data_IF_803764992688
#
_entry.id   IF_803764992688
#
_cell.length_a   1.000
_cell.length_b   1.000
_cell.length_c   1.000
_cell.angle_alpha   90.00
_cell.angle_beta   90.00
_cell.angle_gamma   90.00
#
_symmetry.space_group_name_H-M   'P 1'
#
loop_
_entity.id
_entity.type
_entity.pdbx_description
1 polymer ?
#
# COMPACT_ATOMS: atom_id res chain seq x y z
N UNK A 1 -20.00 -26.15 23.03
CA UNK A 1 -18.76 -25.76 23.52
C UNK A 1 -18.10 -25.20 22.40
N UNK A 2 -17.88 -23.90 22.26
CA UNK A 2 -17.32 -23.29 21.62
C UNK A 2 -15.66 -24.03 21.21
N UNK A 3 -15.28 -24.81 20.13
CA UNK A 3 -14.13 -25.03 19.99
C UNK A 3 -12.58 -24.63 19.99
N UNK A 4 -11.83 -24.74 20.91
CA UNK A 4 -10.67 -23.49 20.76
C UNK A 4 -9.85 -23.55 19.33
N UNK A 5 -10.14 -22.62 18.73
CA UNK A 5 -9.05 -22.65 17.11
C UNK A 5 -7.84 -22.50 17.58
N UNK A 6 -7.31 -23.66 17.17
CA UNK A 6 -5.90 -23.96 17.32
C UNK A 6 -4.58 -22.87 16.71
N UNK A 7 -3.87 -22.72 16.96
CA UNK A 7 -2.98 -21.52 17.08
C UNK A 7 -2.48 -21.30 15.61
N UNK A 8 -2.37 -22.39 14.72
CA UNK A 8 -2.09 -22.67 13.07
C UNK A 8 -2.87 -21.80 12.36
N UNK A 9 -4.22 -21.99 12.83
CA UNK A 9 -5.21 -21.59 12.16
C UNK A 9 -4.92 -20.02 11.97
N UNK A 10 -4.79 -18.75 12.65
CA UNK A 10 -4.25 -17.44 13.06
C UNK A 10 -3.26 -17.26 12.18
N UNK A 11 -1.86 -18.66 12.20
CA UNK A 11 -0.89 -18.17 12.12
C UNK A 11 -1.23 -18.40 9.91
N UNK A 12 -1.84 -19.47 9.60
CA UNK A 12 -2.38 -19.65 8.45
C UNK A 12 -2.55 -18.15 7.70
N UNK A 13 -3.73 -17.81 8.38
CA UNK A 13 -4.16 -16.54 7.64
C UNK A 13 -3.86 -15.28 7.76
N UNK A 14 -2.75 -15.29 9.09
CA UNK A 14 -1.91 -14.44 9.05
C UNK A 14 -0.74 -14.37 7.99
N UNK A 15 -0.17 -15.57 7.79
CA UNK A 15 0.92 -15.33 6.02
C UNK A 15 -0.13 -15.18 5.44
N UNK A 16 -1.37 -15.48 5.03
CA UNK A 16 -2.55 -15.18 3.63
C UNK A 16 -2.04 -13.97 3.93
N UNK A 17 -2.45 -12.86 4.65
CA UNK A 17 -2.29 -11.82 5.19
C UNK A 17 -1.27 -11.03 4.61
N UNK A 18 -0.10 -11.54 5.11
CA UNK A 18 1.72 -11.10 4.91
C UNK A 18 1.45 -11.25 3.13
N UNK A 19 1.25 -12.38 2.71
CA UNK A 19 0.97 -12.39 1.15
C UNK A 19 0.45 -11.35 0.33
N UNK A 20 -0.95 -11.33 0.82
CA UNK A 20 -1.84 -10.34 0.30
C UNK A 20 -1.10 -8.49 0.48
N UNK A 21 -0.46 -8.24 1.08
CA UNK A 21 0.35 -7.13 1.12
C UNK A 21 1.42 -7.19 0.72
N UNK A 22 2.22 -7.99 0.64
CA UNK A 22 3.59 -8.47 0.26
C UNK A 22 3.86 -8.38 -1.32
N UNK A 23 3.86 -7.29 -1.45
CA UNK A 23 4.34 -6.88 -3.10
C UNK A 23 5.66 -5.87 -3.54
N UNK A 24 5.56 -5.68 -4.64
CA UNK A 24 6.53 -5.08 -5.34
C UNK A 24 6.47 -3.79 -4.23
N UNK A 25 5.99 -2.69 -3.99
CA UNK A 25 6.43 -1.80 -3.39
C UNK A 25 7.18 -2.04 -1.93
N UNK A 26 6.40 -3.32 -1.12
CA UNK A 26 6.87 -4.10 -0.08
C UNK A 26 8.62 -3.86 0.01
N UNK A 27 9.08 -4.06 -0.92
CA UNK A 27 10.43 -4.32 -1.29
C UNK A 27 11.37 -3.11 -2.00
N UNK A 28 10.81 -2.11 -2.66
CA UNK A 28 11.78 -0.97 -3.02
C UNK A 28 11.55 0.21 -2.08
N UNK A 29 10.29 0.50 -1.28
CA UNK A 29 10.29 1.25 -0.03
C UNK A 29 11.36 1.44 0.47
N UNK A 30 11.23 0.20 1.45
CA UNK A 30 12.10 0.25 2.85
C UNK A 30 13.35 -0.04 2.42
N UNK A 31 13.83 -0.14 1.04
CA UNK A 31 15.34 0.10 1.13
C UNK A 31 15.80 1.27 0.49
N UNK A 32 15.05 1.81 -0.60
CA UNK A 32 15.39 3.14 -0.34
C UNK A 32 15.50 4.34 1.02
N UNK A 33 14.43 4.17 1.30
CA UNK A 33 14.25 4.76 2.83
C UNK A 33 15.60 4.48 3.84
N UNK A 34 16.03 3.37 3.92
CA UNK A 34 17.14 2.60 4.39
C UNK A 34 18.57 3.80 4.04
N UNK A 35 18.47 3.90 2.70
CA UNK A 35 19.61 4.40 2.15
C UNK A 35 19.57 5.68 2.00
N UNK A 36 18.70 6.66 1.92
CA UNK A 36 18.40 8.14 1.84
C UNK A 36 18.76 8.71 3.44
N UNK A 37 17.90 7.85 4.85
CA UNK A 37 17.98 8.22 5.91
C UNK A 37 19.40 7.93 6.72
N UNK A 38 20.17 6.71 6.60
CA UNK A 38 21.67 6.46 6.70
C UNK A 38 21.52 6.37 8.20
N UNK A 39 22.18 7.25 9.02
CA UNK A 39 22.54 7.17 10.35
C UNK A 39 21.11 7.51 10.87
N UNK A 40 20.11 8.17 10.62
CA UNK A 40 18.61 7.94 10.99
C UNK A 40 17.84 7.30 10.51
N UNK A 41 18.38 6.13 10.28
CA UNK A 41 17.32 5.30 9.56
C UNK A 41 16.51 3.93 10.93
N UNK A 42 16.03 4.30 11.89
CA UNK A 42 15.75 3.97 12.80
C UNK A 42 14.56 5.04 13.21
N UNK A 43 14.78 5.98 13.11
CA UNK A 43 14.02 7.08 13.34
C UNK A 43 13.10 7.15 11.90
N UNK A 44 13.85 6.68 10.50
CA UNK A 44 13.01 6.48 9.89
C UNK A 44 11.86 5.55 9.55
N UNK A 45 12.61 4.20 10.01
CA UNK A 45 11.67 3.15 9.99
C UNK A 45 10.67 2.95 11.08
N UNK A 46 11.15 3.96 12.13
CA UNK A 46 9.36 4.06 12.78
C UNK A 46 8.32 4.76 12.03
N UNK A 47 9.05 5.41 11.69
CA UNK A 47 7.31 6.52 11.03
C UNK A 47 7.01 5.52 10.20
N UNK A 48 8.09 5.09 9.22
CA UNK A 48 7.84 4.21 8.28
C UNK A 48 6.47 2.99 8.47
N UNK A 49 7.00 2.22 9.35
CA UNK A 49 6.10 0.90 10.30
C UNK A 49 5.21 1.39 10.47
N UNK A 50 4.70 3.08 11.09
CA UNK A 50 3.30 3.35 11.59
C UNK A 50 2.45 3.24 10.63
N UNK A 51 2.84 3.86 9.15
CA UNK A 51 1.86 4.06 8.27
C UNK A 51 1.61 2.51 7.35
N UNK A 52 2.84 1.85 6.46
CA UNK A 52 3.48 0.80 5.89
C UNK A 52 2.86 -0.46 6.93
N UNK A 53 2.37 -0.27 7.79
CA UNK A 53 2.22 -1.43 8.85
C UNK A 53 1.11 -1.51 9.72
N UNK A 54 1.32 -0.48 10.68
CA UNK A 54 -0.01 0.04 11.53
C UNK A 54 -1.01 0.51 11.00
N UNK A 55 -1.23 1.71 10.05
CA UNK A 55 -2.28 1.78 9.23
C UNK A 55 -3.28 0.16 8.48
N UNK A 56 -2.72 -0.81 7.58
CA UNK A 56 -3.18 -1.30 7.23
C UNK A 56 -3.76 -2.40 7.95
N UNK A 57 -3.00 -3.09 9.28
CA UNK A 57 -3.83 -3.42 10.65
C UNK A 57 -4.98 -2.77 11.18
N UNK A 58 -5.29 -1.44 11.66
CA UNK A 58 -6.44 -0.91 11.66
C UNK A 58 -7.33 -1.12 10.31
N UNK A 59 -6.84 -1.01 9.42
CA UNK A 59 -7.76 -1.05 8.14
C UNK A 59 -8.78 -2.09 7.96
N UNK A 60 -7.83 -3.47 8.51
CA UNK A 60 -8.41 -4.47 8.19
C UNK A 60 -9.59 -4.69 9.76
N UNK A 61 -8.78 -4.23 10.62
CA UNK A 61 -10.25 -4.33 11.76
C UNK A 61 -10.79 -3.50 11.70
N UNK A 62 -10.93 -2.04 11.06
CA UNK A 62 -12.20 -1.01 10.50
C UNK A 62 -13.48 -2.13 10.07
N UNK A 63 -12.84 -2.82 8.96
CA UNK A 63 -14.22 -3.38 8.24
C UNK A 63 -14.23 -4.85 8.98
N UNK A 64 -13.49 -5.47 9.84
CA UNK A 64 -14.26 -6.66 10.62
C UNK A 64 -14.76 -5.96 12.09
N UNK A 65 -14.62 -5.22 12.59
CA UNK A 65 -15.60 -4.12 13.19
C UNK A 65 -16.63 -3.48 13.28
N UNK A 66 -16.64 -3.35 12.23
CA UNK A 66 -17.85 -2.53 11.85
C UNK A 66 -18.60 -3.34 11.61
N UNK A 67 -18.91 -4.15 11.11
CA UNK A 67 -19.00 -5.02 10.49
C UNK A 67 -19.76 -5.16 9.19
N UNK A 68 -19.33 -3.92 8.31
CA UNK A 68 -19.18 -3.45 6.78
C UNK A 68 -18.90 -5.03 5.89
N UNK A 69 -19.79 -4.93 4.82
CA UNK A 69 -19.63 -5.59 3.77
C UNK A 69 -18.17 -5.44 2.59
N UNK A 70 -17.33 -4.56 3.01
CA UNK A 70 -15.95 -3.96 2.13
C UNK A 70 -16.44 -2.58 2.46
N UNK A 71 -15.10 -1.67 1.47
CA UNK A 71 -14.79 -0.36 1.78
C UNK A 71 -16.29 0.85 1.65
N UNK A 72 -16.98 0.39 -0.21
CA UNK A 72 -18.45 0.98 0.04
C UNK A 72 -19.05 0.86 1.24
N UNK A 73 -19.40 -0.20 1.36
CA UNK A 73 -20.61 -0.21 2.49
C UNK A 73 -19.90 0.93 3.70
N UNK A 74 -18.83 0.42 4.25
CA UNK A 74 -18.12 1.52 5.25
C UNK A 74 -18.07 2.89 4.56
N UNK A 75 -17.88 3.45 3.69
CA UNK A 75 -17.76 5.24 2.70
C UNK A 75 -18.98 5.29 2.61
N UNK A 76 -19.87 4.75 2.36
CA UNK A 76 -21.27 4.81 2.36
C UNK A 76 -22.16 5.56 3.50
N UNK A 77 -21.74 5.25 5.06
CA UNK A 77 -21.85 5.44 6.42
C UNK A 77 -21.87 7.06 6.07
N UNK A 78 -20.92 7.77 5.31
CA UNK A 78 -20.57 9.28 5.40
C UNK A 78 -21.52 9.78 4.40
N UNK A 79 -22.14 8.91 3.12
CA UNK A 79 -22.86 9.05 2.29
C UNK A 79 -22.89 8.22 1.27
N UNK A 80 -24.10 7.70 0.42
CA UNK A 80 -23.99 6.85 -0.68
C UNK A 80 -23.05 6.96 -1.72
N UNK A 81 -23.66 8.26 -2.08
CA UNK A 81 -22.38 8.96 -3.69
C UNK A 81 -20.86 8.99 -3.13
N UNK A 82 -20.46 8.96 -1.47
CA UNK A 82 -18.97 9.23 -1.71
C UNK A 82 -18.65 8.06 -1.16
N UNK A 83 -19.31 7.25 -0.62
CA UNK A 83 -19.21 5.49 -0.88
C UNK A 83 -18.66 4.89 -2.13
N UNK A 84 -19.71 5.28 -3.06
CA UNK A 84 -19.60 4.85 -4.51
C UNK A 84 -17.95 5.69 -4.92
N UNK A 85 -17.89 7.08 -4.81
CA UNK A 85 -16.78 8.26 -5.36
C UNK A 85 -15.26 7.76 -4.85
N UNK A 86 -15.76 6.95 -3.63
CA UNK A 86 -13.97 7.14 -2.72
C UNK A 86 -13.57 5.38 -3.11
N UNK A 87 -14.46 4.74 -2.78
CA UNK A 87 -14.24 3.47 -3.57
C UNK A 87 -14.17 2.89 -4.75
N UNK A 88 -14.24 3.62 -5.57
CA UNK A 88 -13.59 4.02 -7.09
C UNK A 88 -12.11 4.40 -7.09
N UNK A 89 -12.40 5.50 -6.80
CA UNK A 89 -10.98 6.47 -6.55
C UNK A 89 -9.80 5.71 -5.99
N UNK A 90 -10.15 4.68 -4.74
CA UNK A 90 -9.00 4.02 -4.27
C UNK A 90 -8.60 2.40 -4.90
N UNK A 91 -9.98 2.07 -5.74
CA UNK A 91 -9.70 1.20 -6.04
C UNK A 91 -9.32 1.46 -7.45
N UNK A 92 -9.30 2.51 -8.35
CA UNK A 92 -8.31 3.01 -9.35
C UNK A 92 -6.83 3.13 -9.00
N UNK A 93 -6.35 3.74 -7.41
CA UNK A 93 -5.32 3.89 -7.38
C UNK A 93 -4.72 2.87 -6.58
N UNK A 94 -5.12 1.47 -6.02
CA UNK A 94 -4.14 0.31 -5.92
C UNK A 94 -4.45 -0.11 -6.87
N UNK A 95 -5.14 -0.40 -7.93
CA UNK A 95 -5.37 -1.20 -9.24
C UNK A 95 -4.66 -0.42 -10.33
N UNK A 96 -5.14 -0.08 -11.83
CA UNK A 96 -4.79 -0.21 -13.03
C UNK A 96 -3.35 0.99 -12.72
N UNK A 97 -3.37 2.43 -11.75
CA UNK A 97 -3.35 3.43 -12.10
C UNK A 97 -1.85 3.39 -11.25
N UNK A 98 -1.67 2.59 -9.99
CA UNK A 98 0.02 3.18 -9.73
C UNK A 98 0.18 1.48 -8.95
N UNK A 99 -0.72 0.65 -8.23
CA UNK A 99 -0.05 -0.53 -7.76
C UNK A 99 0.19 -1.36 -8.74
N UNK A 100 -0.77 -1.92 -9.49
CA UNK A 100 -0.60 -3.18 -10.58
C UNK A 100 0.46 -2.54 -11.71
N UNK A 101 0.70 -1.61 -12.49
CA UNK A 101 1.73 -1.39 -13.29
C UNK A 101 2.93 -1.53 -12.31
N UNK A 102 2.88 -1.02 -10.96
CA UNK A 102 4.48 -1.68 -10.33
C UNK A 102 5.10 -3.01 -10.38
N UNK A 103 3.88 -3.46 -10.20
CA UNK A 103 3.90 -5.31 -10.36
C UNK A 103 5.06 -5.71 -11.41
N UNK A 104 4.40 -4.81 -12.83
CA UNK A 104 5.85 -5.11 -14.09
C UNK A 104 7.13 -4.50 -13.61
N UNK A 105 6.85 -3.15 -13.66
CA UNK A 105 8.03 -2.42 -13.72
C UNK A 105 8.62 -2.12 -12.81
N UNK A 106 8.60 -2.93 -11.47
CA UNK A 106 9.79 -3.25 -10.59
C UNK A 106 10.55 -4.47 -10.49
N UNK A 107 9.99 -5.52 -11.14
CA UNK A 107 10.96 -6.70 -11.71
C UNK A 107 11.95 -6.23 -12.83
N UNK A 108 11.36 -5.69 -13.74
CA UNK A 108 12.07 -4.93 -15.09
C UNK A 108 13.70 -4.46 -14.01
N UNK A 109 12.89 -3.36 -13.70
CA UNK A 109 14.30 -2.93 -13.01
C UNK A 109 15.37 -3.46 -12.22
N UNK A 110 14.55 -4.40 -11.36
CA UNK A 110 15.61 -5.19 -10.41
C UNK A 110 16.39 -6.44 -11.28
N UNK A 111 15.58 -6.78 -12.37
CA UNK A 111 16.04 -7.64 -13.56
C UNK A 111 16.79 -7.56 -14.64
N UNK A 112 16.60 -6.30 -14.99
CA UNK A 112 16.85 -6.47 -17.06
C UNK A 112 17.47 -5.18 -16.74
N UNK A 113 17.18 -4.07 -16.15
CA UNK A 113 16.89 -2.33 -16.24
C UNK A 113 18.72 -2.55 -16.17
N UNK A 114 19.88 -3.19 -15.43
CA UNK A 114 20.96 -2.65 -14.96
C UNK A 114 22.11 -3.77 -16.07
N UNK A 115 21.73 -4.57 -17.00
CA UNK A 115 22.00 -4.86 -17.86
C UNK A 115 22.02 -4.67 -19.30
N UNK A 116 20.70 -3.59 -19.80
CA UNK A 116 20.73 -2.93 -20.67
C UNK A 116 21.02 -1.65 -21.50
N UNK A 117 21.10 -1.47 -22.78
CA UNK A 117 21.41 0.11 -22.99
C UNK A 117 20.36 0.97 -23.16
N UNK A 118 20.38 2.13 -22.38
CA UNK A 118 19.12 2.89 -21.86
C UNK A 118 18.69 3.01 -23.56
N UNK A 119 19.00 3.09 -24.09
CA UNK A 119 18.47 3.41 -25.93
C UNK A 119 17.51 2.00 -26.07
N UNK A 120 17.42 1.26 -25.59
CA UNK A 120 16.77 -0.30 -25.29
C UNK A 120 15.38 -0.08 -24.23
N UNK A 121 15.95 0.64 -23.12
CA UNK A 121 15.09 0.20 -21.97
C UNK A 121 13.43 0.56 -22.32
N UNK A 122 12.98 1.23 -23.05
CA UNK A 122 11.44 1.30 -23.15
C UNK A 122 10.78 0.43 -24.32
N UNK A 123 11.64 0.22 -25.14
CA UNK A 123 11.08 -0.94 -26.01
C UNK A 123 10.87 -2.26 -25.66
N UNK A 124 12.42 -2.39 -24.77
CA UNK A 124 12.62 -3.95 -23.66
C UNK A 124 11.51 -3.74 -22.37
N UNK A 125 11.05 -2.39 -21.99
CA UNK A 125 10.15 -2.73 -20.79
C UNK A 125 8.49 -2.98 -21.75
N UNK A 126 8.40 -2.44 -22.55
CA UNK A 126 7.25 -1.99 -23.32
C UNK A 126 6.58 -3.87 -23.83
N UNK A 127 7.84 -4.36 -23.95
CA UNK A 127 7.92 -6.03 -24.62
C UNK A 127 7.35 -6.74 -23.30
N UNK A 128 8.54 -6.76 -22.17
CA UNK A 128 8.39 -7.32 -20.85
C UNK A 128 7.05 -7.28 -20.28
N UNK A 129 6.54 -5.76 -20.02
CA UNK A 129 5.13 -5.45 -19.75
C UNK A 129 4.40 -6.45 -20.06
N UNK A 130 4.36 -6.21 -21.33
CA UNK A 130 3.30 -6.90 -22.72
C UNK A 130 2.93 -8.58 -22.15
N UNK A 131 4.34 -8.94 -22.33
CA UNK A 131 4.28 -10.52 -21.59
C UNK A 131 3.58 -10.48 -20.48
N UNK A 132 4.35 -10.01 -19.35
CA UNK A 132 3.79 -10.04 -18.08
C UNK A 132 2.27 -9.95 -18.06
N UNK A 133 1.55 -8.50 -18.55
CA UNK A 133 -0.08 -8.52 -18.41
C UNK A 133 -0.64 -9.67 -18.97
N UNK A 134 -0.36 -10.15 -20.19
CA UNK A 134 -0.74 -11.52 -21.08
C UNK A 134 -0.87 -12.53 -19.94
N UNK A 135 0.05 -12.91 -19.38
CA UNK A 135 0.26 -13.53 -18.06
C UNK A 135 -0.84 -13.06 -17.13
N UNK A 136 -0.55 -12.53 -16.72
CA UNK A 136 -1.95 -11.87 -15.67
C UNK A 136 -3.27 -11.68 -16.24
N UNK A 137 -3.49 -11.56 -17.14
CA UNK A 137 -5.02 -11.08 -17.94
C UNK A 137 -5.44 -13.09 -18.12
N UNK A 138 -4.67 -13.78 -18.82
CA UNK A 138 -4.58 -15.41 -18.45
C UNK A 138 -5.40 -15.83 -16.78
N UNK A 139 -4.46 -15.58 -16.43
CA UNK A 139 -4.87 -16.00 -15.04
C UNK A 139 -5.91 -15.21 -14.38
N UNK A 140 -5.93 -14.42 -14.51
CA UNK A 140 -7.00 -13.74 -13.55
C UNK A 140 -8.32 -13.82 -13.87
N UNK A 141 -8.36 -14.42 -15.46
CA UNK A 141 -10.12 -15.01 -15.96
C UNK A 141 -10.29 -16.32 -14.61
N UNK A 142 -9.57 -17.24 -14.13
CA UNK A 142 -9.93 -18.43 -13.36
C UNK A 142 -8.83 -18.16 -12.40
N UNK A 143 -9.23 -17.26 -11.51
CA UNK A 143 -8.50 -17.09 -9.83
C UNK A 143 -7.83 -18.23 -9.26
N UNK A 144 -8.79 -18.91 -8.97
CA UNK A 144 -9.41 -19.94 -8.09
C UNK A 144 -7.72 -21.33 -7.97
N UNK A 145 -7.39 -21.34 -8.97
CA UNK A 145 -6.72 -22.91 -9.14
C UNK A 145 -5.34 -22.04 -8.20
N UNK A 146 -4.63 -20.93 -9.33
CA UNK A 146 -3.45 -20.45 -9.39
C UNK A 146 -3.18 -19.46 -8.16
N UNK A 147 -3.74 -19.09 -7.44
CA UNK A 147 -3.96 -18.64 -6.01
C UNK A 147 -3.07 -19.51 -5.15
N UNK A 148 -3.24 -20.93 -5.02
CA UNK A 148 -2.99 -22.17 -4.27
C UNK A 148 -1.52 -22.33 -4.77
N UNK A 149 -0.92 -22.36 -5.95
CA UNK A 149 0.39 -22.62 -6.40
C UNK A 149 1.37 -21.75 -5.64
N UNK A 150 0.87 -20.52 -6.70
CA UNK A 150 1.39 -19.03 -6.07
C UNK A 150 2.21 -19.15 -4.39
N UNK A 151 1.42 -19.55 -4.29
CA UNK A 151 1.03 -18.77 -2.42
C UNK A 151 1.62 -19.84 -1.81
N UNK A 152 1.50 -21.17 -2.35
CA UNK A 152 2.27 -22.46 -1.62
C UNK A 152 4.01 -22.41 -1.79
N UNK A 153 4.28 -22.45 -2.99
CA UNK A 153 5.41 -22.57 -3.22
C UNK A 153 6.24 -21.52 -4.10
N UNK A 154 5.82 -19.97 -4.61
CA UNK A 154 6.30 -19.07 -4.92
C UNK A 154 6.48 -18.63 -3.85
N UNK A 155 6.06 -18.06 -2.66
CA UNK A 155 6.11 -16.95 -1.64
C UNK A 155 7.01 -17.43 -0.96
N UNK A 156 7.33 -18.67 -0.08
CA UNK A 156 8.45 -19.77 0.46
C UNK A 156 9.49 -19.69 -0.44
N UNK A 157 9.22 -19.97 -1.36
CA UNK A 157 10.75 -19.72 -2.24
C UNK A 157 11.17 -18.24 -2.47
N UNK A 158 10.06 -17.46 -2.67
CA UNK A 158 10.83 -15.79 -2.73
C UNK A 158 11.73 -15.24 -1.32
N UNK A 159 10.56 -16.09 -0.25
CA UNK A 159 11.29 -15.54 1.36
C UNK A 159 12.03 -15.94 1.55
N UNK A 160 12.79 -17.59 0.99
CA UNK A 160 13.84 -18.21 1.39
C UNK A 160 15.35 -17.16 1.40
N UNK A 161 15.06 -17.05 -0.51
CA UNK A 161 16.20 -16.12 -1.59
C UNK A 161 16.22 -14.84 -0.88
N UNK A 162 15.07 -14.11 -0.39
CA UNK A 162 15.13 -12.65 0.48
C UNK A 162 15.94 -12.83 1.87
N UNK A 163 15.42 -14.09 2.28
CA UNK A 163 16.53 -14.01 4.07
C UNK A 163 17.79 -14.44 3.48
N UNK A 164 18.32 -15.11 2.61
CA UNK A 164 19.97 -15.28 2.05
C UNK A 164 20.21 -14.29 2.12
N UNK A 165 19.79 -13.19 1.36
CA UNK A 165 20.19 -11.90 1.10
C UNK A 165 20.88 -10.95 2.32
N UNK A 166 19.55 -11.13 2.83
CA UNK A 166 19.59 -9.97 4.47
C UNK A 166 20.46 -10.77 5.07
N UNK A 167 20.48 -12.30 5.51
CA UNK A 167 21.37 -12.70 6.26
C UNK A 167 23.15 -12.11 5.95
N UNK A 168 23.16 -12.56 4.50
CA UNK A 168 24.05 -12.28 4.12
C UNK A 168 25.08 -10.62 4.65
N UNK A 169 23.36 -10.17 4.37
CA UNK A 169 23.71 -8.34 4.44
C UNK A 169 24.24 -7.87 5.91
N UNK A 170 24.06 -8.99 6.90
CA UNK A 170 24.22 -8.43 8.07
C UNK A 170 25.37 -8.67 8.53
N UNK A 171 25.85 -10.39 7.99
CA UNK A 171 27.09 -11.02 8.58
C UNK A 171 28.30 -10.31 7.72
N UNK A 172 27.68 -10.18 6.53
CA UNK A 172 29.37 -9.15 5.92
C UNK A 172 28.42 -7.62 5.10
N UNK A 173 28.60 -7.02 6.12
CA UNK A 173 27.77 -5.18 6.26
C UNK A 173 28.62 -4.89 4.70
N UNK A 174 27.77 -4.25 3.99
CA UNK A 174 28.57 -3.76 2.83
C UNK A 174 29.16 -2.09 3.14
N UNK A 175 29.24 -1.63 3.94
CA UNK A 175 29.92 -0.19 4.68
C UNK A 175 29.08 -0.06 6.03
N UNK A 176 29.81 1.81 6.13
CA UNK A 176 29.49 2.26 6.94
C UNK A 176 27.77 2.94 6.59
N UNK A 177 26.93 3.40 8.17
CA UNK A 177 25.98 4.10 7.87
C UNK A 177 26.19 5.59 7.60
N UNK A 178 25.88 5.97 6.22
CA UNK A 178 26.09 7.53 6.13
C UNK A 178 25.71 8.37 6.54
N UNK A 179 25.63 9.77 6.39
CA UNK A 179 24.97 10.46 6.29
C UNK A 179 23.33 10.68 5.68
N UNK A 180 22.69 11.29 6.67
CA UNK A 180 21.17 11.21 5.81
C UNK A 180 20.77 12.61 4.24
N UNK A 181 19.85 11.99 3.99
CA UNK A 181 19.91 12.80 2.42
C UNK A 181 18.78 13.27 2.36
N UNK A 182 18.16 14.98 1.88
CA UNK A 182 17.34 15.33 1.89
C UNK A 182 16.58 15.62 3.06
N UNK A 183 15.39 15.29 2.85
CA UNK A 183 13.88 15.68 4.26
C UNK A 183 14.65 14.62 5.39
N UNK A 184 15.35 13.45 5.05
CA UNK A 184 15.81 12.72 6.27
C UNK A 184 17.17 13.30 6.85
N UNK A 185 16.86 14.31 6.92
CA UNK A 185 18.48 15.57 7.77
C UNK A 185 17.37 15.75 8.76
N UNK A 186 16.51 16.26 8.57
CA UNK A 186 15.61 17.30 9.11
C UNK A 186 14.13 16.72 10.02
N UNK A 187 13.89 15.83 9.10
CA UNK A 187 12.33 15.38 9.66
C UNK A 187 12.11 13.41 9.46
N UNK A 188 13.50 12.96 9.39
CA UNK A 188 13.33 11.67 9.18
C UNK A 188 12.49 10.52 9.69
N UNK A 189 11.66 10.80 10.80
CA UNK A 189 10.35 10.13 11.50
C UNK A 189 9.00 10.42 10.45
N UNK A 190 8.97 11.99 10.34
CA UNK A 190 7.75 12.35 9.23
C UNK A 190 7.97 11.94 7.83
N UNK A 191 8.81 12.07 7.36
CA UNK A 191 9.63 11.29 5.92
C UNK A 191 9.02 9.99 5.80
N UNK A 192 9.62 9.30 7.09
CA UNK A 192 9.62 7.95 6.80
C UNK A 192 7.91 7.35 6.92
N UNK A 193 6.85 8.17 7.41
CA UNK A 193 5.61 8.22 7.76
C UNK A 193 5.03 8.37 6.41
N UNK A 194 5.49 9.83 5.90
CA UNK A 194 5.10 9.91 4.48
C UNK A 194 5.77 8.83 3.60
N UNK A 195 6.64 8.23 3.64
CA UNK A 195 7.29 7.34 2.54
C UNK A 195 5.99 5.95 2.56
N UNK A 196 5.64 5.60 3.74
CA UNK A 196 5.11 4.30 3.76
C UNK A 196 3.91 4.49 3.40
N UNK A 197 3.06 5.59 2.78
CA UNK A 197 2.00 6.12 2.06
C UNK A 197 2.27 5.26 0.35
N UNK A 198 3.52 5.31 0.09
CA UNK A 198 3.82 4.70 -0.91
C UNK A 198 4.00 2.96 -2.00
N UNK A 199 3.67 2.69 -0.18
CA UNK A 199 3.16 1.00 0.07
C UNK A 199 2.21 0.87 -0.77
N UNK A 200 1.19 1.72 -0.34
CA UNK A 200 -0.38 1.32 -0.29
C UNK A 200 -1.15 0.60 0.62
N UNK A 201 -0.22 -0.13 1.20
CA UNK A 201 -0.95 -1.08 2.17
C UNK A 201 -2.27 -0.74 2.54
N UNK A 202 -2.14 0.57 3.44
CA UNK A 202 -3.67 1.07 4.34
C UNK A 202 -4.67 1.04 3.31
N UNK A 203 -4.55 1.34 2.12
CA UNK A 203 -5.94 1.72 0.87
C UNK A 203 -5.96 0.06 0.50
N UNK A 204 -5.14 -0.49 0.65
CA UNK A 204 -5.17 -2.14 0.16
C UNK A 204 -6.09 -2.54 0.91
N UNK A 205 -5.78 -2.39 2.23
CA UNK A 205 -6.18 -3.24 3.65
C UNK A 205 -7.91 -2.94 3.38
N UNK A 206 -8.15 -1.39 3.24
CA UNK A 206 -9.69 -1.27 3.00
C UNK A 206 -10.04 -2.27 2.08
N UNK A 207 -9.47 -2.46 1.06
CA UNK A 207 -9.88 -3.23 0.01
C UNK A 207 -10.05 -4.88 0.40
N UNK A 208 -9.05 -5.27 0.94
CA UNK A 208 -8.87 -6.81 0.80
C UNK A 208 -9.46 -6.84 2.53
N UNK A 209 -10.28 -6.08 3.13
CA UNK A 209 -10.31 -6.52 4.43
C UNK A 209 -12.09 -7.45 4.49
N UNK A 210 -12.43 -7.78 3.33
CA UNK A 210 -13.68 -8.57 3.39
C UNK A 210 -12.72 -9.88 3.02
N UNK A 211 -11.73 -10.06 2.21
CA UNK A 211 -11.40 -11.43 1.59
C UNK A 211 -10.73 -11.86 2.85
N UNK A 212 -10.10 -10.89 3.98
CA UNK A 212 -10.02 -11.96 5.21
C UNK A 212 -10.65 -12.26 5.79
N UNK A 213 -12.15 -11.35 6.39
CA UNK A 213 -13.09 -12.24 7.28
C UNK A 213 -13.81 -13.14 6.35
N UNK A 214 -14.30 -13.33 4.98
CA UNK A 214 -14.23 -14.70 4.62
C UNK A 214 -13.32 -15.77 4.40
N UNK A 215 -11.98 -15.69 4.31
CA UNK A 215 -11.43 -16.63 5.09
C UNK A 215 -11.33 -17.04 6.50
N UNK A 216 -11.30 -16.14 7.11
CA UNK A 216 -11.47 -16.43 8.45
C UNK A 216 -12.83 -16.99 9.01
N UNK A 217 -14.29 -16.30 8.71
CA UNK A 217 -15.63 -17.05 8.23
C UNK A 217 -15.70 -18.82 7.85
N UNK A 218 -14.89 -19.20 5.98
CA UNK A 218 -14.43 -19.85 6.10
C UNK A 218 -13.58 -21.02 6.63
N UNK A 219 -13.20 -20.77 7.86
CA UNK A 219 -12.57 -21.63 8.66
C UNK A 219 -13.19 -21.99 9.61
N UNK A 220 -14.39 -21.61 9.63
CA UNK A 220 -15.70 -22.02 10.67
C UNK A 220 -15.79 -21.00 11.80
N UNK A 221 -15.38 -19.53 11.63
CA UNK A 221 -15.40 -18.52 12.60
C UNK A 221 -16.87 -17.77 12.34
N UNK A 222 -17.63 -17.94 12.80
CA UNK A 222 -18.97 -17.23 12.28
C UNK A 222 -19.35 -15.72 13.08
N UNK A 223 -19.18 -15.98 14.69
CA UNK A 223 -19.62 -15.04 15.40
C UNK A 223 -18.72 -14.03 15.16
N UNK A 224 -19.28 -12.43 15.30
CA UNK A 224 -18.55 -11.46 15.25
C UNK A 224 -17.49 -11.10 15.94
N UNK A 225 -18.00 -11.59 17.35
CA UNK A 225 -16.62 -11.27 18.32
C UNK A 225 -15.08 -12.29 18.23
N UNK A 226 -15.38 -13.34 17.56
CA UNK A 226 -14.77 -14.58 17.29
C UNK A 226 -14.16 -13.68 16.07
N UNK A 227 -14.72 -13.51 15.25
CA UNK A 227 -14.40 -12.96 13.86
C UNK A 227 -13.07 -12.02 13.88
N UNK A 228 -13.52 -10.57 15.05
CA UNK A 228 -12.65 -9.68 15.12
C UNK A 228 -11.49 -10.30 15.78
N UNK A 229 -11.43 -11.05 17.26
CA UNK A 229 -10.78 -11.21 17.46
C UNK A 229 -9.51 -12.11 17.14
N UNK A 230 -10.07 -13.24 15.82
CA UNK A 230 -9.12 -14.09 15.08
C UNK A 230 -8.61 -12.90 14.07
N UNK A 231 -9.52 -11.84 13.50
CA UNK A 231 -8.64 -10.97 12.52
C UNK A 231 -7.12 -10.33 13.49
N UNK A 232 -7.41 -9.70 14.60
CA UNK A 232 -6.59 -9.26 15.71
C UNK A 232 -5.52 -10.41 15.77
N UNK A 233 -5.58 -11.46 16.06
CA UNK A 233 -4.42 -12.19 16.08
C UNK A 233 -3.86 -12.38 15.23
N UNK A 234 -4.42 -12.84 13.80
CA UNK A 234 -3.79 -13.36 12.57
C UNK A 234 -2.97 -11.75 11.69
N UNK A 235 -3.63 -10.68 12.33
CA UNK A 235 -3.09 -8.97 11.50
C UNK A 235 -1.94 -8.83 12.73
N UNK A 236 -1.34 -9.24 13.84
CA UNK A 236 -0.44 -9.22 14.73
C UNK A 236 0.64 -10.45 14.73
N UNK A 237 0.51 -11.78 13.99
CA UNK A 237 1.24 -12.20 13.29
C UNK A 237 1.98 -11.63 11.54
N UNK A 238 1.13 -11.07 10.83
CA UNK A 238 1.55 -10.57 9.96
C UNK A 238 2.24 -9.44 9.53
N UNK A 239 2.02 -8.75 11.19
CA UNK A 239 2.57 -7.31 11.22
C UNK A 239 4.25 -7.78 11.76
N UNK A 240 4.09 -8.52 12.69
CA UNK A 240 5.74 -9.01 13.26
C UNK A 240 6.69 -9.19 12.23
N UNK A 241 5.64 -10.23 10.97
CA UNK A 241 6.46 -10.70 10.19
C UNK A 241 7.37 -9.28 9.09
N UNK A 242 6.26 -8.57 8.71
CA UNK A 242 6.47 -7.21 8.07
C UNK A 242 7.36 -6.34 8.39
N UNK A 243 7.16 -6.60 9.96
CA UNK A 243 8.17 -5.04 10.37
C UNK A 243 9.61 -5.83 10.62
N UNK A 244 9.50 -7.71 10.74
CA UNK A 244 10.98 -8.21 10.71
C UNK A 244 11.98 -7.58 9.31
N UNK A 245 11.01 -7.81 8.20
CA UNK A 245 11.43 -7.54 7.11
C UNK A 245 11.65 -6.68 6.62
N UNK A 246 10.86 -5.52 6.74
CA UNK A 246 11.23 -3.93 6.46
C UNK A 246 12.37 -3.74 7.40
N UNK A 247 12.33 -3.73 8.47
CA UNK A 247 13.73 -3.54 9.39
C UNK A 247 14.74 -3.91 8.76
N UNK A 248 14.97 -5.15 8.27
CA UNK A 248 15.95 -5.77 7.85
C UNK A 248 16.25 -4.92 6.45
N UNK A 249 15.68 -5.01 5.27
CA UNK A 249 15.71 -4.74 4.48
C UNK A 249 15.88 -2.88 4.47
N UNK A 250 15.47 -2.05 5.16
CA UNK A 250 16.07 -1.01 5.66
C UNK A 250 17.35 -1.20 6.14
N UNK A 251 17.87 -1.70 7.22
CA UNK A 251 19.01 -1.80 7.50
C UNK A 251 20.09 -2.37 6.08
N UNK A 252 19.67 -3.12 5.22
CA UNK A 252 20.26 -3.44 4.15
C UNK A 252 20.71 -2.55 3.01
N UNK A 253 19.75 -1.45 2.88
CA UNK A 253 19.72 0.08 1.86
C UNK A 253 21.00 0.68 2.81
N UNK A 254 20.66 1.13 3.99
CA UNK A 254 21.28 1.44 5.11
C UNK A 254 22.85 1.98 5.26
N UNK A 255 23.61 0.60 5.07
CA UNK A 255 24.91 0.15 4.50
C UNK A 255 24.85 -0.04 3.25
N UNK A 256 24.25 0.45 2.93
CA UNK A 256 24.51 -0.07 1.02
C UNK A 256 25.95 0.87 0.14
N UNK A 257 25.47 2.38 0.53
CA UNK A 257 25.89 3.61 0.16
C UNK A 257 27.54 3.60 -0.36
N UNK A 258 28.37 2.85 1.04
CA UNK A 258 29.66 3.00 0.62
C UNK A 258 30.50 1.95 -0.18
N UNK A 259 29.42 1.00 -0.48
CA UNK A 259 29.58 0.17 -1.49
C UNK A 259 29.57 0.24 -2.72
N UNK A 260 28.20 0.84 -2.91
CA UNK A 260 27.17 0.91 -4.65
C UNK A 260 26.58 2.04 -4.77
N UNK A 261 26.77 3.04 -4.08
CA UNK A 261 26.55 4.83 -3.92
C UNK A 261 24.97 4.62 -3.77
N UNK A 262 24.49 5.59 -4.08
CA UNK A 262 23.10 6.03 -4.74
C UNK A 262 22.35 5.83 -5.66
N UNK A 263 21.19 5.55 -6.26
CA UNK A 263 20.40 5.58 -6.75
C UNK A 263 18.82 5.67 -6.99
N UNK A 264 18.30 6.09 -7.85
CA UNK A 264 16.62 7.12 -8.17
C UNK A 264 16.03 6.10 -7.31
N UNK A 265 15.82 5.09 -7.07
CA UNK A 265 14.96 4.37 -6.62
C UNK A 265 15.51 2.64 -5.83
N UNK A 266 14.56 2.26 -5.12
CA UNK A 266 14.80 0.70 -4.31
C UNK A 266 15.09 0.44 -5.28
N UNK A 267 14.35 -0.27 -6.75
CA UNK A 267 14.42 -1.50 -7.45
C UNK A 267 15.98 -1.80 -8.22
N UNK A 268 16.64 -0.50 -8.50
CA UNK A 268 18.20 -0.51 -8.88
C UNK A 268 18.71 -0.50 -7.37
N UNK A 269 18.52 -0.22 -6.39
CA UNK A 269 19.15 -0.72 -4.90
C UNK A 269 19.06 -2.26 -4.90
N UNK A 270 17.95 -2.50 -4.79
CA UNK A 270 17.79 -3.81 -4.42
C UNK A 270 19.26 -5.05 -5.31
N UNK A 271 18.55 -4.94 -7.33
CA UNK A 271 19.60 -4.74 -8.01
C UNK A 271 21.20 -5.67 -7.63
N UNK A 272 21.64 -3.88 -7.56
CA UNK A 272 23.45 -3.71 -6.97
C UNK A 272 23.40 -4.42 -5.64
N UNK A 273 22.67 -4.34 -4.89
CA UNK A 273 22.99 -5.40 -3.43
C UNK A 273 23.07 -6.81 -4.37
N UNK A 274 22.26 -7.24 -4.87
CA UNK A 274 22.13 -8.86 -5.24
C UNK A 274 23.32 -9.18 -5.72
N UNK A 275 23.71 -8.12 -6.69
CA UNK A 275 25.10 -8.40 -7.80
C UNK A 275 26.26 -8.32 -6.62
N UNK A 276 26.22 -7.09 -5.74
CA UNK A 276 27.37 -7.44 -4.91
C UNK A 276 27.77 -8.93 -3.82
N UNK A 277 26.77 -9.02 -3.53
CA UNK A 277 26.58 -10.26 -2.58
C UNK A 277 27.08 -11.64 -3.42
N UNK A 278 26.56 -11.96 -4.99
CA UNK A 278 25.90 -13.24 -5.58
C UNK A 278 26.67 -13.35 -6.86
N UNK A 279 26.92 -12.00 -7.51
CA UNK A 279 27.26 -11.36 -9.16
C UNK A 279 25.92 -11.56 -9.75
N UNK A 280 26.35 -11.66 -11.23
CA UNK A 280 25.29 -11.54 -11.81
C UNK A 280 24.46 -12.56 -11.96
N UNK A 281 24.72 -14.09 -11.66
CA UNK A 281 23.90 -14.60 -11.35
C UNK A 281 22.92 -14.47 -10.19
N UNK A 282 23.41 -14.02 -9.21
CA UNK A 282 22.31 -14.24 -7.91
C UNK A 282 21.02 -13.12 -8.35
N UNK A 283 21.65 -11.80 -8.81
CA UNK A 283 21.02 -10.70 -9.84
C UNK A 283 19.98 -11.48 -10.45
N UNK A 284 20.12 -12.21 -11.22
CA UNK A 284 19.09 -13.21 -12.14
C UNK A 284 18.01 -13.70 -11.35
N UNK A 285 18.70 -14.95 -10.66
CA UNK A 285 17.71 -15.42 -9.44
C UNK A 285 16.71 -14.60 -8.98
N UNK A 286 17.38 -13.74 -8.31
CA UNK A 286 16.08 -12.19 -7.23
C UNK A 286 15.28 -11.99 -7.87
N UNK A 287 15.37 -11.49 -9.64
CA UNK A 287 14.77 -11.40 -10.55
C UNK A 287 13.69 -11.85 -10.91
N UNK A 288 13.75 -13.52 -11.18
CA UNK A 288 13.16 -14.20 -11.45
C UNK A 288 11.83 -14.59 -9.86
N UNK A 289 12.20 -14.34 -9.49
CA UNK A 289 11.36 -14.64 -7.86
C UNK A 289 10.91 -13.27 -7.36
N UNK A 290 11.18 -12.36 -7.89
CA UNK A 290 10.46 -11.26 -7.76
C UNK A 290 9.17 -10.95 -8.92
N UNK A 291 9.57 -11.34 -10.21
CA UNK A 291 8.24 -11.78 -11.10
C UNK A 291 7.33 -12.52 -10.61
N UNK A 292 7.76 -13.23 -9.72
CA UNK A 292 7.09 -14.44 -9.45
C UNK A 292 6.20 -13.57 -8.36
N UNK A 293 6.84 -12.96 -7.27
CA UNK A 293 6.19 -12.37 -6.45
C UNK A 293 5.20 -10.99 -6.55
N UNK A 294 5.40 -11.14 -7.86
CA UNK A 294 4.65 -9.66 -8.49
C UNK A 294 3.59 -9.90 -9.15
N UNK A 295 3.89 -11.58 -10.16
CA UNK A 295 2.80 -11.35 -10.82
C UNK A 295 1.26 -12.17 -10.00
N UNK A 296 1.96 -12.64 -8.63
CA UNK A 296 0.51 -13.06 -7.66
C UNK A 296 -0.22 -11.54 -7.41
N UNK A 297 0.83 -11.07 -6.71
CA UNK A 297 -0.13 -9.46 -6.35
C UNK A 297 -0.52 -8.82 -7.61
N UNK A 298 -0.53 -9.01 -8.64
CA UNK A 298 -0.90 -8.82 -10.13
C UNK A 298 -2.45 -9.12 -10.10
N UNK A 299 -2.43 -10.57 -9.90
CA UNK A 299 -3.63 -11.37 -10.22
C UNK A 299 -4.45 -11.38 -9.20
N UNK A 300 -4.00 -11.49 -7.97
CA UNK A 300 -4.72 -10.47 -6.77
C UNK A 300 -5.79 -9.05 -6.86
N UNK A 301 -4.83 -8.29 -7.23
CA UNK A 301 -5.46 -6.73 -7.17
C UNK A 301 -6.10 -6.63 -8.88
N UNK A 302 -5.65 -7.25 -9.78
CA UNK A 302 -6.50 -7.46 -10.92
C UNK A 302 -8.33 -8.22 -10.61
N UNK A 303 -7.87 -9.39 -10.09
CA UNK A 303 -9.20 -9.93 -10.05
C UNK A 303 -9.58 -9.14 -8.73
N UNK A 304 -9.66 -8.64 -7.80
CA UNK A 304 -10.19 -7.60 -6.76
C UNK A 304 -10.86 -6.57 -7.12
N UNK A 305 -10.31 -5.92 -8.00
CA UNK A 305 -10.74 -4.63 -8.52
C UNK A 305 -11.60 -4.73 -9.68
N UNK A 306 -11.45 -6.01 -10.45
CA UNK A 306 -12.56 -6.38 -11.79
C UNK A 306 -13.79 -7.08 -10.62
N UNK A 307 -13.37 -7.84 -9.69
CA UNK A 307 -15.09 -7.67 -9.10
C UNK A 307 -15.77 -6.87 -8.76
N UNK A 308 -14.76 -5.52 -7.56
CA UNK A 308 -15.64 -4.88 -7.17
C UNK A 308 -16.24 -3.72 -8.40
N UNK A 309 -15.17 -3.75 -9.67
CA UNK A 309 -16.11 -2.84 -10.70
C UNK A 309 -17.47 -3.58 -11.45
N UNK A 310 -17.04 -4.95 -11.74
CA UNK A 310 -18.33 -5.47 -11.87
C UNK A 310 -19.75 -5.66 -11.24
N UNK A 311 -19.22 -5.14 -9.53
CA UNK A 311 -20.07 -5.07 -8.42
C UNK A 311 -21.00 -3.53 -8.87
N UNK A 312 -19.94 -3.12 -8.82
CA UNK A 312 -20.97 -1.18 -9.27
C UNK A 312 -21.26 -1.04 -10.55
N UNK A 313 -20.61 -1.71 -11.90
CA UNK A 313 -21.54 -1.65 -12.88
C UNK A 313 -21.64 -2.95 -13.51
N UNK A 314 -22.76 -3.68 -13.18
CA UNK A 314 -23.10 -5.06 -13.66
C UNK A 314 -23.26 -5.06 -15.27
N UNK A 315 -23.85 -4.26 -15.68
CA UNK A 315 -24.09 -3.82 -17.38
C UNK A 315 -22.87 -4.71 -18.37
N UNK A 316 -21.73 -4.48 -17.41
CA UNK A 316 -19.65 -5.16 -17.95
C UNK A 316 -19.55 -6.01 -17.47
N UNK A 317 -19.16 -7.23 -18.32
CA UNK A 317 -18.79 -8.83 -17.59
C UNK A 317 -17.39 -8.46 -16.67
N UNK A 318 -17.42 -9.23 -15.40
CA UNK A 318 -15.89 -9.54 -15.41
C UNK A 318 -14.83 -9.73 -15.94
N UNK A 319 -14.53 -10.48 -17.34
CA UNK A 319 -13.92 -10.83 -18.02
C UNK A 319 -13.53 -9.52 -19.07
N UNK A 320 -14.50 -8.38 -18.85
CA UNK A 320 -14.28 -7.19 -19.53
C UNK A 320 -13.51 -6.51 -19.00
N UNK A 321 -13.63 -5.95 -17.81
CA UNK A 321 -12.99 -5.78 -16.64
C UNK A 321 -11.64 -6.21 -16.48
N UNK A 322 -11.57 -7.18 -16.46
CA UNK A 322 -10.11 -8.08 -16.27
C UNK A 322 -9.60 -7.41 -17.57
N UNK A 323 -9.67 -7.64 -18.65
CA UNK A 323 -8.99 -7.09 -20.25
C UNK A 323 -8.66 -5.61 -19.59
N UNK A 324 -9.87 -4.37 -19.69
CA UNK A 324 -9.65 -3.04 -19.37
C UNK A 324 -8.56 -3.14 -18.99
N UNK A 325 -8.65 -3.30 -17.38
CA UNK A 325 -7.41 -2.94 -16.15
C UNK A 325 -6.15 -3.76 -16.66
N UNK A 326 -6.16 -5.03 -17.26
CA UNK A 326 -4.84 -5.20 -17.66
C UNK A 326 -4.47 -3.99 -18.68
N UNK A 327 -5.05 -3.80 -19.93
CA UNK A 327 -4.67 -2.80 -20.97
C UNK A 327 -4.53 -1.57 -20.30
N UNK A 328 -5.00 -0.91 -19.67
CA UNK A 328 -4.37 0.37 -18.78
C UNK A 328 -3.44 -0.20 -17.66
N UNK A 329 -3.19 -0.63 -17.19
CA UNK A 329 -1.88 -1.26 -16.39
C UNK A 329 -0.83 -1.12 -17.05
N UNK A 330 -0.92 -1.96 -18.51
CA UNK A 330 0.18 -2.37 -19.18
C UNK A 330 0.68 -0.55 -19.99
N UNK A 331 -0.34 0.01 -20.43
CA UNK A 331 -0.06 1.47 -20.51
C UNK A 331 0.63 2.21 -19.80
N UNK A 332 0.16 2.16 -18.41
CA UNK A 332 0.56 2.92 -17.73
C UNK A 332 2.10 2.77 -17.20
N UNK A 333 2.30 1.47 -16.46
CA UNK A 333 3.70 0.71 -17.02
C UNK A 333 4.65 1.32 -18.08
N UNK A 334 4.36 1.67 -18.72
CA UNK A 334 5.66 2.11 -20.48
C UNK A 334 6.02 3.39 -19.55
N UNK A 335 5.24 4.31 -18.75
CA UNK A 335 5.86 5.04 -18.23
C UNK A 335 6.84 5.39 -17.24
N UNK A 336 7.15 4.20 -16.79
CA UNK A 336 8.44 3.39 -16.07
C UNK A 336 8.53 3.73 -14.61
N UNK A 337 9.22 3.15 -13.47
CA UNK A 337 8.67 3.00 -12.32
C UNK A 337 8.95 4.31 -11.58
N UNK A 338 9.51 5.25 -12.25
CA UNK A 338 10.25 6.91 -11.34
C UNK A 338 9.19 7.22 -11.71
N UNK A 339 8.26 7.40 -12.80
CA UNK A 339 7.44 8.66 -13.06
C UNK A 339 5.59 8.00 -12.55
N UNK A 340 5.33 6.20 -12.37
CA UNK A 340 4.43 5.62 -11.67
C UNK A 340 4.55 6.32 -10.45
N UNK A 341 5.91 5.93 -9.77
CA UNK A 341 5.80 6.61 -8.37
C UNK A 341 5.46 8.58 -8.20
N UNK A 342 5.95 9.25 -8.61
CA UNK A 342 5.87 10.29 -8.91
C UNK A 342 4.49 10.75 -8.98
N UNK A 343 3.83 10.53 -9.95
CA UNK A 343 2.36 10.95 -10.22
C UNK A 343 1.48 10.17 -9.15
N UNK A 344 2.04 9.09 -8.51
CA UNK A 344 1.23 8.18 -7.15
C UNK A 344 1.04 9.56 -5.69
N UNK A 345 2.41 10.34 -6.25
CA UNK A 345 2.35 10.72 -4.49
C UNK A 345 1.26 11.97 -4.26
N UNK A 346 0.72 12.71 -5.51
CA UNK A 346 -0.25 13.73 -5.13
C UNK A 346 -1.53 12.85 -4.73
N UNK A 347 -1.74 11.81 -5.58
CA UNK A 347 -2.80 10.99 -5.09
C UNK A 347 -3.13 10.33 -3.85
N UNK A 348 -2.28 9.58 -3.46
CA UNK A 348 -1.64 9.31 -2.01
C UNK A 348 -2.33 10.56 -1.06
N UNK A 349 -0.98 11.67 -1.51
CA UNK A 349 -1.93 12.44 -0.44
C UNK A 349 -2.63 13.31 -0.29
N UNK A 350 -3.94 12.94 -1.01
CA UNK A 350 -4.88 13.58 -1.16
C UNK A 350 -5.93 12.20 -0.44
N UNK A 351 -5.77 10.74 -0.94
CA UNK A 351 -6.57 9.72 -0.58
C UNK A 351 -6.35 9.40 1.20
N UNK A 352 -5.23 9.48 1.57
CA UNK A 352 -4.71 8.55 2.78
C UNK A 352 -4.91 9.11 3.78
N UNK A 353 -4.99 10.68 4.13
CA UNK A 353 -5.67 11.75 5.12
C UNK A 353 -7.36 10.70 5.34
N UNK A 354 -7.81 10.77 4.21
CA UNK A 354 -9.31 10.47 4.70
C UNK A 354 -9.58 9.29 4.50
N UNK A 355 -8.62 7.84 4.25
CA UNK A 355 -8.56 6.41 4.43
C UNK A 355 -8.33 6.80 6.14
N UNK A 356 -7.34 7.09 6.84
CA UNK A 356 -6.96 7.53 7.88
C UNK A 356 -7.83 7.62 8.90
N UNK A 357 -9.11 9.01 8.63
CA UNK A 357 -9.84 9.54 9.50
C UNK A 357 -10.93 8.52 9.32
N UNK A 358 -11.65 7.71 8.26
CA UNK A 358 -12.53 6.64 7.90
C UNK A 358 -12.40 5.08 8.53
N UNK A 359 -11.07 4.57 8.89
CA UNK A 359 -10.58 3.89 9.68
C UNK A 359 -10.67 4.31 11.33
N UNK A 360 -10.11 5.31 11.69
CA UNK A 360 -10.43 5.81 12.76
C UNK A 360 -11.62 5.98 13.39
N UNK A 361 -12.67 6.58 12.36
CA UNK A 361 -14.18 6.58 13.14
C UNK A 361 -14.98 5.19 13.05
N UNK A 362 -14.45 4.09 11.68
CA UNK A 362 -15.06 3.14 12.30
C UNK A 362 -14.65 2.53 13.47
N UNK A 363 -13.41 2.01 13.71
CA UNK A 363 -12.65 1.55 15.07
C UNK A 363 -13.59 2.10 16.51
N UNK A 364 -13.83 3.75 16.23
CA UNK A 364 -14.30 4.10 17.53
C UNK A 364 -16.16 4.19 17.11
N UNK A 365 -16.53 4.10 16.35
CA UNK A 365 -17.91 3.95 16.15
C UNK A 365 -18.89 4.01 16.79
N UNK A 366 -18.23 2.89 17.97
CA UNK A 366 -19.03 2.76 19.34
C UNK A 366 -18.95 3.93 20.23
N UNK A 367 -18.32 4.38 20.12
CA UNK A 367 -18.07 5.62 21.20
C UNK A 367 -19.35 6.88 20.69
N UNK A 368 -20.06 7.01 19.65
CA UNK A 368 -20.97 7.69 19.02
C UNK A 368 -22.02 7.15 17.80
N UNK A 369 -22.09 5.96 18.87
CA UNK A 369 -23.15 4.83 18.55
C UNK A 369 -23.32 4.95 16.75
N UNK A 370 -22.36 5.19 16.06
CA UNK A 370 -22.75 5.15 14.40
C UNK A 370 -23.48 6.32 14.25
N UNK A 371 -23.26 7.09 14.54
CA UNK A 371 -23.97 8.23 13.95
C UNK A 371 -23.39 9.08 12.66
N UNK A 372 -24.78 8.95 11.92
CA UNK A 372 -24.07 9.86 10.48
C UNK A 372 -22.83 10.89 10.72
N UNK A 373 -23.75 11.94 10.94
CA UNK A 373 -23.57 13.22 11.33
C UNK A 373 -21.26 13.14 11.65
N UNK A 374 -21.36 12.74 12.27
CA UNK A 374 -19.60 12.28 13.08
C UNK A 374 -19.10 11.83 11.51
N UNK A 375 -19.71 10.96 11.01
CA UNK A 375 -19.08 10.64 9.50
C UNK A 375 -18.65 11.42 8.75
N UNK A 376 -19.67 12.30 8.43
CA UNK A 376 -20.08 13.21 7.52
C UNK A 376 -19.13 14.79 7.95
N UNK A 377 -19.28 15.12 9.16
CA UNK A 377 -18.60 16.61 9.23
C UNK A 377 -17.13 16.17 9.72
N UNK A 378 -16.72 15.48 9.65
CA UNK A 378 -15.15 15.10 9.94
C UNK A 378 -14.34 14.56 8.70
N UNK A 379 -15.58 13.72 7.65
CA UNK A 379 -14.69 13.41 6.57
C UNK A 379 -15.27 14.98 5.47
N UNK A 380 -15.83 15.44 6.11
CA UNK A 380 -16.01 17.10 5.01
C UNK A 380 -14.94 18.01 5.28
N UNK A 381 -14.45 17.82 6.58
CA UNK A 381 -13.69 19.01 6.55
C UNK A 381 -11.83 18.34 6.81
N UNK A 382 -11.93 17.09 7.06
CA UNK A 382 -10.59 16.22 6.40
C UNK A 382 -10.62 16.54 4.77
N UNK A 383 -11.33 16.47 3.97
CA UNK A 383 -11.64 16.58 2.54
C UNK A 383 -10.88 17.65 2.23
N UNK A 384 -11.50 18.96 2.29
CA UNK A 384 -10.69 20.34 2.31
C UNK A 384 -9.13 20.34 2.42
N UNK A 385 -8.68 19.75 3.59
CA UNK A 385 -7.29 19.84 3.63
C UNK A 385 -6.16 18.82 2.78
N UNK A 386 -7.04 17.56 2.91
CA UNK A 386 -6.54 16.42 1.86
C UNK A 386 -7.09 17.05 0.53
N UNK A 387 -7.26 17.54 -0.09
CA UNK A 387 -7.01 18.55 -1.19
C UNK A 387 -6.23 19.27 -1.49
N UNK A 388 -5.71 20.14 -0.66
CA UNK A 388 -4.65 21.30 -0.79
C UNK A 388 -3.06 20.35 -0.65
N UNK A 389 -3.08 19.20 0.38
CA UNK A 389 -2.42 18.51 0.54
C UNK A 389 -2.00 18.13 -0.77
N UNK A 390 -2.63 17.11 -1.18
CA UNK A 390 -2.81 16.56 -2.86
C UNK A 390 -2.70 17.77 -4.19
N UNK A 391 -2.85 19.15 -3.94
CA UNK A 391 -2.15 19.87 -4.65
C UNK A 391 -0.79 20.54 -4.36
N UNK A 392 -0.39 20.32 -3.30
CA UNK A 392 1.02 20.77 -2.70
C UNK A 392 2.45 20.23 -3.57
N UNK A 393 1.40 18.48 -2.74
CA UNK A 393 2.47 17.46 -3.70
C UNK A 393 2.29 17.32 -5.08
N UNK A 394 1.33 17.45 -6.14
CA UNK A 394 1.06 17.69 -7.29
C UNK A 394 2.04 18.92 -7.89
N UNK A 395 2.12 20.07 -7.11
CA UNK A 395 3.05 21.54 -8.06
C UNK A 395 4.44 20.89 -7.53
N UNK A 396 5.00 20.19 -6.58
CA UNK A 396 6.17 19.71 -6.36
C UNK A 396 6.76 18.54 -7.31
N UNK A 397 5.77 17.46 -7.78
CA UNK A 397 5.80 16.68 -8.87
C UNK A 397 5.87 16.88 -10.31
N UNK A 398 5.18 18.22 -10.39
CA UNK A 398 5.07 18.48 -11.72
C UNK A 398 4.55 19.83 -12.31
N UNK A 399 6.60 20.84 -12.27
CA UNK A 399 7.22 21.74 -12.52
C UNK A 399 5.22 22.68 -13.34
N UNK A 400 5.30 23.77 -13.16
CA UNK A 400 4.19 24.79 -13.56
C UNK A 400 2.65 24.05 -13.64
N UNK A 401 2.48 23.28 -12.60
CA UNK A 401 0.91 22.91 -11.95
C UNK A 401 0.51 23.91 -11.04
N UNK A 402 1.06 25.35 -11.37
CA UNK A 402 0.56 26.18 -10.26
C UNK A 402 -0.70 26.93 -10.40
N UNK A 403 -1.39 26.89 -9.41
CA UNK A 403 -2.61 27.68 -9.16
C UNK A 403 -2.77 28.71 -8.37
N UNK A 404 -2.83 30.25 -8.76
CA UNK A 404 -2.49 30.80 -7.60
C UNK A 404 -3.68 31.08 -6.26
N UNK A 405 -4.66 30.71 -6.94
CA UNK A 405 -5.62 30.69 -5.58
C UNK A 405 -5.57 29.50 -4.70
N UNK A 406 -4.97 28.05 -5.42
CA UNK A 406 -4.87 27.06 -4.58
C UNK A 406 -3.17 27.39 -3.60
N UNK A 407 -2.48 28.21 -3.96
CA UNK A 407 -1.61 27.95 -3.39
C UNK A 407 -2.08 29.35 -2.03
N UNK A 408 -2.75 30.22 -2.25
CA UNK A 408 -3.57 31.33 -1.06
C UNK A 408 -3.89 30.36 -0.49
N UNK A 409 -4.10 29.45 -0.63
CA UNK A 409 -5.29 28.95 0.28
C UNK A 409 -4.10 27.44 1.52
N UNK A 410 -3.19 26.99 0.46
CA UNK A 410 -2.36 26.77 0.95
C UNK A 410 -1.31 27.59 2.37
N UNK A 411 -0.88 28.33 1.74
CA UNK A 411 -0.56 29.42 2.77
C UNK A 411 -1.19 29.61 3.83
N UNK A 412 -2.73 29.61 3.38
CA UNK A 412 -3.43 29.91 5.22
C UNK A 412 -3.50 29.14 5.49
N UNK A 413 -3.30 27.48 5.03
CA UNK A 413 -3.89 25.97 5.98
C UNK A 413 -2.35 25.97 6.92
N UNK A 414 -1.04 26.64 5.92
CA UNK A 414 0.05 26.72 6.83
C UNK A 414 0.37 27.73 8.01
N UNK A 415 -0.02 28.59 8.09
CA UNK A 415 -0.29 29.70 8.86
C UNK A 415 -1.28 29.00 10.15
N UNK A 416 -2.26 28.49 9.80
CA UNK A 416 -3.83 28.26 10.48
C UNK A 416 -3.48 26.80 11.48
N UNK A 417 -3.42 26.13 10.77
CA UNK A 417 -3.37 24.58 10.92
C UNK A 417 -2.02 24.10 11.68
N UNK A 418 -2.14 23.73 12.65
CA UNK A 418 -1.42 22.79 13.38
C UNK A 418 -0.39 21.66 12.81
N UNK A 419 0.92 21.57 12.65
CA UNK A 419 1.23 19.72 11.79
C UNK A 419 1.13 20.41 10.42
N UNK A 420 0.76 21.22 9.86
CA UNK A 420 0.19 21.49 8.21
C UNK A 420 2.00 20.83 7.73
N UNK A 421 3.02 21.74 8.10
CA UNK A 421 4.22 21.47 7.39
C UNK A 421 4.83 19.99 7.36
N UNK A 422 4.46 19.10 8.51
CA UNK A 422 4.56 18.00 8.44
C UNK A 422 3.51 16.78 7.60
N UNK A 423 2.38 17.30 7.13
CA UNK A 423 1.48 16.57 6.68
C UNK A 423 0.22 15.94 7.35
N UNK A 424 0.29 16.35 8.70
CA UNK A 424 -0.31 16.34 9.73
C UNK A 424 -2.03 17.59 9.85
N UNK A 425 -1.90 18.32 9.17
CA UNK A 425 -2.93 19.56 8.84
C UNK A 425 -3.89 18.92 9.25
N UNK A 426 -4.80 18.13 8.80
CA UNK A 426 -5.92 17.37 8.66
C UNK A 426 -6.39 16.94 9.96
N UNK A 427 -5.38 16.73 10.83
CA UNK A 427 -5.67 16.23 12.20
C UNK A 427 -6.94 16.54 12.56
N UNK A 428 -6.17 18.70 13.29
CA UNK A 428 -7.24 19.34 13.57
C UNK A 428 -8.99 19.69 13.14
N UNK A 429 -8.84 19.50 11.89
CA UNK A 429 -10.03 19.66 11.15
C UNK A 429 -11.01 18.26 11.45
N UNK A 430 -10.46 17.20 11.59
CA UNK A 430 -11.29 16.46 11.58
C UNK A 430 -11.53 15.94 12.93
N UNK A 431 -10.89 16.34 13.80
CA UNK A 431 -11.17 16.63 15.15
C UNK A 431 -12.55 17.41 15.46
N UNK A 432 -12.17 18.31 15.14
CA UNK A 432 -13.33 19.51 15.14
C UNK A 432 -14.47 18.96 14.30
N UNK A 433 -14.63 18.11 12.97
CA UNK A 433 -15.47 17.68 12.58
C UNK A 433 -16.33 16.84 13.40
N UNK A 434 -15.75 15.87 14.11
CA UNK A 434 -16.54 14.73 15.17
C UNK A 434 -16.93 15.62 16.19
N UNK A 435 -16.69 16.49 16.50
CA UNK A 435 -17.50 17.71 17.83
C UNK A 435 -18.36 18.39 17.26
N UNK A 436 -18.28 18.16 15.69
CA UNK A 436 -19.58 19.27 15.39
C UNK A 436 -20.56 18.08 14.67
N UNK A 437 -19.95 16.76 14.33
CA UNK A 437 -20.69 15.58 14.34
C UNK A 437 -21.55 15.17 15.62
N UNK A 438 -21.06 15.33 16.60
CA UNK A 438 -21.48 14.83 18.21
C UNK A 438 -23.02 15.70 18.28
N UNK A 439 -22.53 17.28 18.10
CA UNK A 439 -23.61 17.97 18.80
C UNK A 439 -24.93 17.61 17.61
N UNK A 440 -24.32 17.78 16.21
CA UNK A 440 -25.81 17.97 15.28
C UNK A 440 -26.57 17.00 15.53
N UNK A 441 -28.00 17.14 15.20
CA UNK A 441 -28.95 15.69 15.07
C UNK A 441 -29.05 15.37 13.98
N UNK A 442 -28.27 13.57 14.01
CA UNK A 442 -28.66 13.04 13.08
C UNK A 442 -29.20 11.77 13.27
N UNK A 443 -29.39 11.01 11.95
CA UNK A 443 -29.77 9.37 12.02
C UNK A 443 -28.91 8.59 12.43
N UNK A 444 -29.02 7.97 13.02
CA UNK A 444 -28.21 6.26 13.31
C UNK A 444 -28.11 5.54 12.40
N UNK A 445 -26.65 5.31 11.75
CA UNK A 445 -26.53 4.49 10.37
C UNK A 445 -26.78 3.11 10.73
N UNK A 446 -28.17 2.54 10.35
CA UNK A 446 -28.22 1.33 10.62
C UNK A 446 -27.39 0.14 10.05
N UNK A 447 -26.60 -0.77 10.73
CA UNK A 447 -26.02 -1.57 10.94
C UNK A 447 -26.83 -2.77 9.89
N UNK A 448 -26.86 -2.90 8.83
CA UNK A 448 -27.34 -3.80 8.01
C UNK A 448 -26.80 -5.12 8.51
N UNK A 449 -27.57 -5.56 9.55
CA UNK A 449 -27.40 -7.28 10.08
C UNK A 449 -27.34 -8.32 8.92
#
# INVERSE_FOLDING_TARGET
MQKKIPFSTYAVIGTMLFGLYFGAGNLIFPIQLGQLAGTNFWFALVGFLVTAIGLPFLGILAIGLSGSNGLRDLASRIHPLFGVIFSLALYLTIGPFFAIPRTATVPFVVGFEPYINAEHTTMLLALFSFIFFAIVYYFSLNPAKIMDYIGKVLTPAFLVVLFILIIISIVKPMGHFQQPIGDYIQSSFMTGFKEGYNTMDALASLAFGIVVINAIKNAGITDRKEIAKATWKSGIFAMALMTLIYGLITYMGASSIESIGTFDNGGLIFAAVADHYFGSFGAILLAVIIVLACLKTSIGLITSCSEFFHEVFPKVSYKMFVLLLCVVSFSIANFGLNNIIQFAIPVLMFLYPLAIVLILLALSSSLFNNKQAVYASAMFLTFFVSLIDGYKALVISIPGAQLSLLDTVEQLFSDVLPLYDIGLGWILPAIIGVVIGLILPSKQTKIIH
#
